data_IF_641914320731
#
_entry.id   IF_641914320731
#
_cell.length_a   1.000
_cell.length_b   1.000
_cell.length_c   1.000
_cell.angle_alpha   90.00
_cell.angle_beta   90.00
_cell.angle_gamma   90.00
#
_symmetry.space_group_name_H-M   'P 1'
#
loop_
_entity.id
_entity.type
_entity.pdbx_description
1 polymer ?
#
# COMPACT_ATOMS: atom_id res chain seq x y z
N UNK A 1 20.50 28.82 11.52
CA UNK A 1 19.10 28.82 12.59
C UNK A 1 17.85 28.35 11.47
N UNK A 2 17.76 27.14 11.49
CA UNK A 2 17.10 26.38 10.91
C UNK A 2 15.43 26.88 10.77
N UNK A 3 15.00 27.28 9.77
CA UNK A 3 13.60 28.47 9.91
C UNK A 3 12.62 26.67 10.38
N UNK A 4 11.79 26.60 11.17
CA UNK A 4 10.79 25.78 11.37
C UNK A 4 10.03 25.76 10.39
N UNK A 5 10.06 24.77 8.90
CA UNK A 5 9.03 24.86 8.25
C UNK A 5 8.00 25.13 9.04
N UNK A 6 6.48 25.59 8.59
CA UNK A 6 5.19 25.97 8.67
C UNK A 6 5.14 24.99 7.70
N UNK A 7 3.83 23.86 8.28
CA UNK A 7 3.65 22.58 8.02
C UNK A 7 2.33 22.94 7.03
N UNK A 8 2.20 23.23 5.56
CA UNK A 8 2.02 23.78 5.00
C UNK A 8 0.31 22.30 4.47
N UNK A 9 -0.64 22.74 5.03
CA UNK A 9 -2.21 21.43 4.36
C UNK A 9 -2.13 21.90 2.80
N UNK A 10 -2.08 20.45 1.99
CA UNK A 10 -3.17 21.01 1.03
C UNK A 10 -4.54 20.76 1.17
N UNK A 11 -5.54 21.92 -0.06
CA UNK A 11 -6.78 21.95 -0.22
C UNK A 11 -7.02 21.85 -1.51
N UNK A 12 -6.08 21.98 -2.31
CA UNK A 12 -6.49 21.60 -3.80
C UNK A 12 -6.36 20.40 -4.65
N UNK A 13 -7.28 19.79 -5.08
CA UNK A 13 -6.51 18.47 -5.78
C UNK A 13 -5.76 19.14 -7.19
N UNK A 14 -5.18 17.97 -7.47
CA UNK A 14 -4.31 18.34 -8.96
C UNK A 14 -3.18 16.90 -9.14
N UNK A 15 -2.22 17.18 -9.72
CA UNK A 15 -1.21 16.14 -10.49
C UNK A 15 -0.25 15.96 -9.23
N UNK A 16 0.47 15.19 -9.07
CA UNK A 16 1.36 14.88 -8.14
C UNK A 16 2.55 15.83 -8.81
N UNK A 17 2.89 14.76 -10.30
CA UNK A 17 3.87 15.60 -10.91
C UNK A 17 3.31 16.60 -12.14
N UNK A 18 3.94 17.54 -12.32
CA UNK A 18 4.02 18.12 -13.56
C UNK A 18 4.65 18.29 -14.98
N UNK A 19 4.43 18.48 -15.86
CA UNK A 19 4.82 17.95 -17.16
C UNK A 19 6.55 17.17 -17.30
N UNK A 20 6.95 18.20 -16.36
CA UNK A 20 8.53 18.08 -16.61
C UNK A 20 8.99 16.59 -15.43
N UNK A 21 8.19 16.44 -14.51
CA UNK A 21 8.05 15.12 -13.86
C UNK A 21 8.54 16.27 -12.27
N UNK A 22 8.83 17.42 -12.07
CA UNK A 22 8.52 17.91 -10.75
C UNK A 22 7.37 17.55 -10.02
N UNK A 23 7.60 17.84 -8.42
CA UNK A 23 6.62 18.33 -7.34
C UNK A 23 5.51 19.23 -7.60
N UNK A 24 4.50 19.23 -7.90
CA UNK A 24 3.64 20.61 -8.08
C UNK A 24 3.26 20.90 -6.70
N UNK A 25 3.59 20.13 -5.81
CA UNK A 25 2.72 20.99 -4.33
C UNK A 25 3.42 19.92 -3.30
N UNK A 26 4.11 20.16 -2.10
CA UNK A 26 4.45 19.82 -0.88
C UNK A 26 3.82 20.08 0.31
N UNK A 27 3.25 19.23 0.99
CA UNK A 27 2.66 19.19 2.60
C UNK A 27 2.14 18.39 2.33
N UNK A 28 1.16 18.47 3.57
CA UNK A 28 -0.11 17.54 4.19
C UNK A 28 -1.54 17.40 3.70
N UNK A 29 -2.19 16.65 3.45
CA UNK A 29 -3.69 16.70 3.72
C UNK A 29 -4.46 15.93 4.21
N UNK A 30 -5.79 16.05 4.82
CA UNK A 30 -6.40 15.55 5.06
C UNK A 30 -7.31 14.16 4.21
N UNK A 31 -7.23 14.30 3.39
CA UNK A 31 -7.63 13.74 1.83
C UNK A 31 -6.34 13.15 0.97
N UNK A 32 -6.65 12.04 0.00
CA UNK A 32 -5.53 12.08 -0.83
C UNK A 32 -6.05 12.82 -2.69
N UNK A 33 -5.60 14.05 -2.22
CA UNK A 33 -6.05 15.40 -3.25
C UNK A 33 -5.11 15.19 -4.14
N UNK A 34 -3.92 14.79 -4.50
CA UNK A 34 -3.16 14.49 -6.01
C UNK A 34 -2.97 13.11 -6.17
N UNK A 35 -3.45 13.01 -8.06
CA UNK A 35 -3.39 12.07 -8.76
C UNK A 35 -1.99 11.93 -8.59
N UNK A 36 -1.53 10.06 -8.78
CA UNK A 36 0.27 9.67 -8.29
C UNK A 36 0.11 9.43 -10.57
N UNK A 37 0.59 10.71 -10.96
CA UNK A 37 0.35 10.74 -12.26
C UNK A 37 1.84 10.00 -12.54
N UNK A 38 2.78 9.17 -12.11
CA UNK A 38 3.97 8.49 -12.08
C UNK A 38 4.27 8.27 -13.42
N UNK A 39 3.39 8.16 -14.52
CA UNK A 39 3.92 7.94 -16.17
C UNK A 39 4.98 10.01 -16.69
N UNK A 40 4.62 10.45 -15.58
CA UNK A 40 5.20 11.81 -15.65
C UNK A 40 6.47 11.94 -15.51
N UNK A 41 6.95 10.57 -14.01
CA UNK A 41 8.29 10.96 -13.71
C UNK A 41 9.35 10.91 -14.82
N UNK A 42 10.61 11.41 -14.26
CA UNK A 42 11.33 11.91 -15.73
C UNK A 42 13.10 11.73 -15.00
N UNK A 43 13.27 10.42 -14.32
CA UNK A 43 14.63 10.00 -13.84
C UNK A 43 15.83 10.38 -14.85
N UNK A 44 15.34 9.59 -16.09
CA UNK A 44 16.13 8.99 -16.82
C UNK A 44 15.97 9.78 -17.93
N UNK A 45 17.04 9.51 -19.45
CA UNK A 45 16.87 10.26 -20.54
C UNK A 45 16.16 9.46 -21.26
N UNK A 46 15.82 7.66 -20.87
CA UNK A 46 15.04 6.43 -21.81
C UNK A 46 13.57 6.52 -20.77
N UNK A 47 12.53 6.96 -21.15
CA UNK A 47 11.12 6.91 -20.60
C UNK A 47 10.73 5.27 -20.32
N UNK A 48 11.47 4.48 -20.97
CA UNK A 48 11.32 3.23 -20.98
C UNK A 48 12.14 2.86 -19.69
N UNK A 49 12.71 3.58 -18.78
CA UNK A 49 13.45 2.95 -17.65
C UNK A 49 12.91 3.96 -16.59
N UNK A 50 12.00 4.84 -16.48
CA UNK A 50 11.66 5.12 -14.91
C UNK A 50 10.87 4.38 -14.37
N UNK A 51 9.91 3.41 -14.65
CA UNK A 51 9.72 2.65 -13.79
C UNK A 51 10.43 2.08 -12.49
N UNK A 52 11.73 1.86 -13.17
CA UNK A 52 12.47 0.75 -12.71
C UNK A 52 13.15 1.93 -11.03
N UNK A 53 12.86 3.42 -11.26
CA UNK A 53 13.18 4.30 -9.89
C UNK A 53 12.09 4.52 -9.18
N UNK A 54 10.86 4.29 -9.79
CA UNK A 54 9.02 4.50 -8.97
C UNK A 54 9.31 3.47 -7.86
N UNK A 55 9.16 3.46 -6.74
CA UNK A 55 8.34 2.92 -6.08
C UNK A 55 7.09 2.52 -5.55
N UNK A 56 6.04 1.86 -5.51
CA UNK A 56 4.64 1.68 -5.04
C UNK A 56 4.50 0.38 -3.91
N UNK A 57 3.82 0.82 -3.06
CA UNK A 57 3.09 -0.26 -2.30
C UNK A 57 1.67 0.14 -1.34
N UNK A 58 1.24 -1.29 -1.76
CA UNK A 58 -0.13 -1.14 -1.09
C UNK A 58 -0.14 -1.91 0.21
N UNK A 59 -0.74 -1.78 1.29
CA UNK A 59 -0.42 -2.27 2.69
C UNK A 59 -1.89 -1.90 3.86
N UNK A 60 -1.88 -3.56 4.17
CA UNK A 60 -3.08 -3.63 5.04
C UNK A 60 -2.46 -3.93 6.34
N UNK A 61 -2.56 -3.73 7.62
CA UNK A 61 -2.54 -3.91 8.90
C UNK A 61 -3.84 -3.78 9.37
N UNK A 62 -4.00 -5.33 10.33
CA UNK A 62 -5.01 -5.79 11.15
C UNK A 62 -4.70 -5.53 12.73
N UNK A 63 -5.06 -5.27 13.61
CA UNK A 63 -4.65 -5.09 14.92
C UNK A 63 -5.94 -5.63 15.83
N UNK A 64 -6.01 -6.44 16.38
CA UNK A 64 -6.77 -6.80 17.38
C UNK A 64 -6.41 -7.11 18.43
N UNK A 65 -7.14 -7.35 19.77
CA UNK A 65 -6.29 -7.53 21.04
C UNK A 65 -5.83 -9.10 20.98
N UNK A 66 -5.88 -9.83 20.33
CA UNK A 66 -4.91 -11.39 20.72
C UNK A 66 -4.16 -11.37 19.30
N UNK A 67 -3.77 -10.99 18.36
CA UNK A 67 -2.89 -10.90 17.61
C UNK A 67 -3.03 -9.73 16.62
N UNK A 68 -1.66 -9.47 15.76
CA UNK A 68 -1.54 -8.59 14.63
C UNK A 68 -1.16 -9.44 13.17
N UNK A 69 -1.97 -8.97 12.13
CA UNK A 69 -1.75 -9.49 10.99
C UNK A 69 -1.34 -8.31 9.66
N UNK A 70 -0.79 -8.47 8.75
CA UNK A 70 -0.67 -7.30 7.60
C UNK A 70 -0.41 -8.15 6.71
N UNK A 71 -0.14 -7.82 5.56
CA UNK A 71 -0.08 -7.93 3.80
C UNK A 71 0.61 -7.14 3.16
N UNK A 72 1.19 -7.48 2.42
CA UNK A 72 1.36 -6.16 1.20
C UNK A 72 2.06 -6.63 0.02
N UNK A 73 1.56 -5.05 -1.14
CA UNK A 73 2.24 -5.62 -2.08
C UNK A 73 3.08 -4.72 -1.99
N UNK A 74 4.13 -4.95 -3.09
CA UNK A 74 5.12 -3.69 -3.27
C UNK A 74 6.06 -3.81 -4.46
N UNK A 75 5.88 -3.12 -5.23
CA UNK A 75 6.40 -2.32 -7.04
C UNK A 75 7.49 -1.99 -6.28
N UNK A 76 8.98 -2.19 -6.41
CA UNK A 76 10.12 -1.74 -5.98
C UNK A 76 11.18 -1.18 -7.33
N UNK A 77 9.90 -1.20 -8.23
CA UNK A 77 10.68 -0.81 -9.82
C UNK A 77 11.41 -1.86 -10.68
N UNK A 78 12.17 -2.72 -10.37
CA UNK A 78 13.02 -3.82 -10.34
C UNK A 78 12.48 -5.25 -10.19
N UNK A 79 11.37 -5.39 -8.85
CA UNK A 79 11.17 -6.71 -8.61
C UNK A 79 9.95 -6.33 -7.47
N UNK A 80 8.82 -6.61 -7.70
CA UNK A 80 7.74 -6.97 -6.84
C UNK A 80 8.14 -7.73 -5.92
N UNK A 81 7.55 -7.98 -4.33
CA UNK A 81 7.71 -8.63 -3.03
C UNK A 81 5.93 -8.30 -3.00
N UNK A 82 5.34 -9.73 -2.31
CA UNK A 82 4.84 -9.95 -1.59
C UNK A 82 4.85 -10.00 -0.55
N UNK A 83 4.41 -9.62 0.83
CA UNK A 83 4.53 -9.88 2.22
C UNK A 83 3.41 -10.32 2.98
N UNK A 84 3.32 -11.09 3.96
CA UNK A 84 2.40 -11.18 5.27
C UNK A 84 3.12 -11.79 6.44
N UNK A 85 2.52 -10.67 7.71
CA UNK A 85 3.07 -11.26 8.91
C UNK A 85 1.92 -11.73 9.70
N UNK A 86 2.37 -12.35 10.80
CA UNK A 86 0.89 -12.39 11.38
C UNK A 86 2.05 -12.79 12.93
N UNK A 87 1.47 -11.99 13.87
CA UNK A 87 1.88 -12.13 15.51
C UNK A 87 0.77 -12.71 16.20
N UNK A 88 1.06 -13.40 17.07
CA UNK A 88 0.22 -14.25 18.15
C UNK A 88 0.39 -13.50 19.20
N UNK A 89 -0.26 -12.91 20.16
CA UNK A 89 -0.35 -11.91 21.24
C UNK A 89 -0.64 -13.08 22.48
N UNK A 90 -1.34 -13.82 22.28
CA UNK A 90 -1.08 -14.51 23.33
C UNK A 90 -0.14 -15.93 23.54
N UNK A 91 0.21 -16.16 22.47
CA UNK A 91 1.51 -17.15 22.20
C UNK A 91 2.59 -16.31 22.37
N UNK A 92 3.18 -15.19 21.95
CA UNK A 92 3.78 -14.48 21.84
C UNK A 92 4.92 -14.79 20.83
N UNK A 93 4.41 -15.50 19.52
CA UNK A 93 4.90 -15.96 18.51
C UNK A 93 4.67 -15.01 17.33
N UNK A 94 5.34 -14.98 16.27
CA UNK A 94 5.60 -14.52 15.39
C UNK A 94 5.87 -14.85 14.07
N UNK A 95 5.44 -14.63 12.42
CA UNK A 95 5.67 -15.39 11.28
C UNK A 95 5.83 -14.15 9.96
N UNK A 96 6.41 -14.35 9.35
CA UNK A 96 6.80 -13.60 8.30
C UNK A 96 7.19 -14.77 7.00
N UNK A 97 6.75 -14.42 5.65
CA UNK A 97 7.35 -15.11 4.36
C UNK A 97 6.83 -13.48 3.23
N UNK A 98 8.33 -14.06 2.89
CA UNK A 98 8.46 -12.89 1.58
C UNK A 98 8.72 -13.33 0.75
N UNK A 99 7.72 -13.53 -0.63
CA UNK A 99 8.08 -13.72 -2.31
C UNK A 99 8.39 -12.72 -2.98
N UNK A 100 9.67 -12.97 -3.47
CA UNK A 100 9.90 -11.69 -4.21
C UNK A 100 9.68 -11.99 -5.44
N UNK A 101 9.09 -10.84 -6.17
CA UNK A 101 8.61 -11.37 -7.65
C UNK A 101 9.70 -10.52 -8.67
N UNK A 102 9.98 -11.61 -9.75
CA UNK A 102 11.00 -11.05 -10.54
C UNK A 102 10.37 -9.90 -11.32
N UNK A 103 10.90 -8.90 -11.46
CA UNK A 103 10.22 -7.69 -12.48
C UNK A 103 9.13 -7.48 -12.16
N UNK A 104 8.50 -7.79 -11.13
CA UNK A 104 6.72 -7.70 -10.29
C UNK A 104 5.81 -8.51 -11.62
N UNK A 105 6.48 -9.45 -12.29
CA UNK A 105 5.23 -10.30 -12.75
C UNK A 105 4.05 -10.78 -12.46
N UNK A 106 3.07 -10.75 -13.00
CA UNK A 106 1.86 -10.87 -12.37
C UNK A 106 1.41 -10.36 -11.34
N UNK A 107 1.40 -9.27 -10.96
CA UNK A 107 1.36 -8.04 -9.74
C UNK A 107 0.98 -6.96 -10.58
N UNK A 108 -0.07 -6.07 -9.91
CA UNK A 108 -0.88 -5.04 -10.44
C UNK A 108 -1.05 -3.90 -9.53
N UNK A 109 -0.70 -3.20 -9.26
CA UNK A 109 -0.62 -1.89 -7.95
C UNK A 109 -1.88 -0.50 -8.66
N UNK A 110 -3.44 -0.64 -7.99
CA UNK A 110 -3.84 1.04 -9.00
C UNK A 110 -2.88 2.02 -8.94
N UNK A 111 -2.86 3.43 -9.61
CA UNK A 111 -2.29 4.46 -9.32
C UNK A 111 -2.66 4.76 -8.27
N UNK A 112 -4.06 5.16 -7.69
CA UNK A 112 -4.27 6.17 -6.58
C UNK A 112 -4.73 5.02 -5.55
N UNK A 113 -4.80 5.43 -3.95
CA UNK A 113 -5.59 4.98 -2.97
C UNK A 113 -6.65 4.63 -2.86
N UNK A 114 -7.51 5.61 -3.20
CA UNK A 114 -9.10 5.35 -3.13
C UNK A 114 -10.38 4.49 -4.31
N UNK A 115 -9.40 4.03 -5.33
CA UNK A 115 -9.99 2.89 -6.13
C UNK A 115 -9.10 2.20 -6.80
N UNK A 116 -9.89 1.13 -7.40
CA UNK A 116 -9.04 -0.04 -8.33
C UNK A 116 -8.43 -1.33 -6.89
N UNK A 117 -7.66 -2.02 -7.42
CA UNK A 117 -7.18 -3.35 -6.85
C UNK A 117 -5.80 -3.56 -7.29
N UNK A 118 -5.30 -3.97 -5.80
CA UNK A 118 -3.95 -4.54 -6.01
C UNK A 118 -3.96 -5.95 -5.83
N UNK A 119 -3.30 -6.51 -6.95
CA UNK A 119 -3.71 -8.27 -7.15
C UNK A 119 -2.63 -8.78 -7.71
N UNK A 120 -1.91 -9.59 -6.86
CA UNK A 120 -0.83 -11.02 -7.24
C UNK A 120 -1.03 -12.21 -7.36
N UNK A 121 -1.06 -12.95 -8.28
CA UNK A 121 -1.15 -14.03 -8.51
C UNK A 121 -0.05 -14.77 -9.32
N UNK A 122 0.02 -16.15 -8.61
CA UNK A 122 0.85 -17.00 -9.16
C UNK A 122 0.78 -18.52 -8.77
N UNK A 123 0.64 -18.65 -9.38
CA UNK A 123 -0.13 -20.71 -9.15
C UNK A 123 -0.89 -20.55 -8.24
N UNK A 124 -0.89 -21.24 -7.10
CA UNK A 124 -2.12 -21.04 -5.89
C UNK A 124 -2.13 -20.24 -4.80
N UNK A 125 -0.72 -19.25 -5.18
CA UNK A 125 -0.70 -18.10 -4.04
C UNK A 125 -1.42 -16.66 -5.06
N UNK A 126 -2.41 -16.24 -4.32
CA UNK A 126 -3.25 -15.17 -4.63
C UNK A 126 -3.38 -14.15 -3.55
N UNK A 127 -3.02 -12.63 -3.93
CA UNK A 127 -3.43 -11.72 -3.05
C UNK A 127 -4.19 -11.06 -3.78
N UNK A 128 -5.17 -10.05 -3.05
CA UNK A 128 -6.15 -9.29 -4.31
C UNK A 128 -6.88 -8.01 -3.08
N UNK A 129 -6.60 -6.66 -2.96
CA UNK A 129 -7.02 -6.02 -2.38
C UNK A 129 -8.29 -5.28 -3.51
N UNK A 130 -9.36 -5.22 -3.00
CA UNK A 130 -10.68 -4.46 -3.55
C UNK A 130 -10.79 -2.73 -3.32
N UNK A 131 -10.57 -1.64 -3.51
CA UNK A 131 -10.83 -0.71 -3.05
C UNK A 131 -12.06 -0.35 -3.54
N UNK A 132 -12.90 0.01 -2.57
CA UNK A 132 -14.46 0.22 -3.08
C UNK A 132 -14.50 2.06 -2.21
N UNK A 133 -15.90 2.75 -2.49
CA UNK A 133 -16.01 4.16 -1.56
C UNK A 133 -15.60 4.06 -0.01
N UNK A 134 -16.05 2.91 0.25
CA UNK A 134 -16.43 3.30 2.05
C UNK A 134 -15.80 1.55 2.45
N UNK A 135 -15.51 0.72 1.57
CA UNK A 135 -14.87 -0.36 1.88
C UNK A 135 -13.42 -0.96 1.46
N UNK A 136 -13.00 -1.66 2.26
CA UNK A 136 -11.59 -2.29 1.65
C UNK A 136 -11.42 -3.86 1.79
N UNK A 137 -11.92 -4.50 0.64
CA UNK A 137 -11.83 -5.82 0.20
C UNK A 137 -10.27 -6.73 0.46
N UNK A 138 -9.94 -7.51 1.37
CA UNK A 138 -8.88 -8.16 1.36
C UNK A 138 -9.34 -9.73 1.47
N UNK A 139 -8.37 -9.98 0.24
CA UNK A 139 -8.62 -11.73 -0.15
C UNK A 139 -6.89 -11.95 -0.19
N UNK A 140 -6.52 -12.72 0.38
CA UNK A 140 -5.78 -13.97 0.76
C UNK A 140 -5.86 -15.41 0.78
N UNK A 141 -5.20 -16.02 -0.05
CA UNK A 141 -4.77 -17.51 -0.73
C UNK A 141 -3.28 -17.80 -0.62
N UNK A 142 -2.20 -17.73 0.70
CA UNK A 142 -0.98 -18.08 0.70
C UNK A 142 -0.77 -19.72 1.27
N UNK A 143 -0.63 -20.70 0.56
CA UNK A 143 -0.41 -21.91 0.82
C UNK A 143 0.54 -22.11 1.56
N UNK A 144 1.11 -22.81 2.22
CA UNK A 144 2.38 -23.35 3.34
C UNK A 144 3.17 -22.34 3.88
N UNK A 145 2.39 -21.22 3.99
CA UNK A 145 2.79 -19.80 4.67
C UNK A 145 3.40 -20.30 6.08
N UNK A 146 4.74 -20.11 6.10
CA UNK A 146 4.95 -21.04 7.30
C UNK A 146 4.79 -22.28 8.05
N UNK A 147 4.28 -23.11 6.98
CA UNK A 147 3.95 -24.94 7.12
C UNK A 147 2.87 -24.85 7.19
N UNK A 148 1.74 -23.48 7.11
CA UNK A 148 0.43 -23.91 7.40
C UNK A 148 -0.10 -22.97 6.55
N UNK A 149 -1.29 -23.14 5.96
CA UNK A 149 -2.06 -22.28 4.62
C UNK A 149 -2.63 -21.22 5.54
N UNK A 150 -2.45 -19.84 5.03
CA UNK A 150 -2.84 -18.48 5.47
C UNK A 150 -3.82 -18.24 4.17
N UNK A 151 -5.73 -18.26 4.83
CA UNK A 151 -6.54 -17.89 4.09
C UNK A 151 -6.83 -16.39 5.01
N UNK A 152 -7.32 -15.67 4.02
CA UNK A 152 -7.82 -14.46 4.79
C UNK A 152 -9.34 -13.74 3.81
N UNK A 153 -10.20 -13.29 4.42
CA UNK A 153 -11.46 -12.68 3.55
C UNK A 153 -11.95 -11.27 4.63
N UNK A 154 -11.13 -10.17 4.61
CA UNK A 154 -10.93 -9.35 5.52
C UNK A 154 -12.10 -7.98 4.30
N UNK A 155 -13.37 -7.60 5.23
CA UNK A 155 -13.63 -6.65 4.59
C UNK A 155 -13.50 -5.44 6.03
N UNK A 156 -13.28 -4.59 5.70
CA UNK A 156 -12.76 -3.13 5.81
C UNK A 156 -13.45 -1.43 5.56
N UNK A 157 -14.06 -1.33 6.99
CA UNK A 157 -15.29 -0.41 6.21
C UNK A 157 -14.39 1.25 6.68
N UNK A 158 -14.79 1.74 5.67
CA UNK A 158 -13.99 3.42 5.71
C UNK A 158 -15.34 4.43 5.83
N UNK A 159 -15.44 4.82 7.05
CA UNK A 159 -16.61 5.70 7.28
C UNK A 159 -16.54 6.78 6.44
N UNK A 160 -17.99 7.58 6.52
CA UNK A 160 -17.78 8.46 5.27
C UNK A 160 -17.21 9.88 5.98
N UNK A 161 -16.63 10.32 5.81
CA UNK A 161 -15.46 11.70 6.34
C UNK A 161 -14.98 11.32 6.79
N UNK A 162 -13.96 9.95 6.82
CA UNK A 162 -12.92 9.54 7.44
C UNK A 162 -11.56 10.53 6.91
N UNK A 163 -10.74 10.98 7.59
CA UNK A 163 -9.53 11.63 7.23
C UNK A 163 -8.70 10.69 6.92
N UNK A 164 -7.81 10.83 6.04
CA UNK A 164 -6.29 9.78 6.19
C UNK A 164 -5.22 11.29 6.13
N UNK A 165 -4.94 10.66 6.63
CA UNK A 165 -2.63 11.33 6.30
C UNK A 165 -2.16 11.14 5.33
N UNK A 166 -2.09 12.13 4.31
CA UNK A 166 -1.76 12.00 3.24
C UNK A 166 -0.27 13.25 3.64
N UNK A 167 0.84 12.50 2.78
CA UNK A 167 2.15 13.46 3.29
C UNK A 167 2.82 13.41 1.58
N UNK A 168 3.31 14.51 1.43
CA UNK A 168 4.20 14.80 0.19
C UNK A 168 5.37 15.61 0.68
N UNK A 169 6.48 14.52 0.80
CA UNK A 169 7.79 15.15 0.93
C UNK A 169 8.90 15.40 -0.35
N UNK A 170 9.69 16.49 -0.58
CA UNK A 170 10.50 16.29 -1.65
C UNK A 170 11.92 15.91 -0.82
N UNK A 171 12.44 15.51 -1.85
CA UNK A 171 13.85 15.27 -1.43
C UNK A 171 14.78 16.04 -2.05
N UNK A 172 14.72 15.56 -3.35
CA UNK A 172 15.35 16.75 -4.68
C UNK A 172 14.68 16.84 -5.90
N UNK A 173 15.46 17.89 -6.60
CA UNK A 173 14.57 18.35 -7.99
C UNK A 173 13.31 16.83 -8.59
N UNK A 174 12.69 16.68 -8.66
CA UNK A 174 11.95 15.36 -9.22
C UNK A 174 11.53 14.54 -8.42
N UNK A 175 12.09 14.16 -7.15
CA UNK A 175 12.23 12.80 -6.18
C UNK A 175 11.73 13.41 -4.52
N UNK A 176 10.42 12.83 -4.58
CA UNK A 176 9.63 12.88 -3.68
C UNK A 176 8.78 11.44 -2.94
N UNK A 177 8.37 11.62 -1.59
CA UNK A 177 7.57 10.45 -1.14
C UNK A 177 6.42 11.22 -0.82
N UNK A 178 5.37 10.06 -1.57
CA UNK A 178 4.38 10.47 -1.36
C UNK A 178 3.89 9.16 -0.65
N UNK A 179 2.80 9.41 0.84
CA UNK A 179 2.11 8.41 1.72
C UNK A 179 0.57 8.86 1.50
N UNK A 180 -0.17 8.15 1.16
CA UNK A 180 -1.77 7.93 2.26
C UNK A 180 -1.94 7.09 3.44
N UNK A 181 -2.30 7.08 4.57
CA UNK A 181 -2.32 6.55 5.44
C UNK A 181 -4.40 6.42 6.02
N UNK A 182 -4.70 5.86 6.10
CA UNK A 182 -6.23 5.99 6.71
C UNK A 182 -6.32 5.18 7.90
N UNK A 183 -7.23 4.74 8.78
CA UNK A 183 -7.66 4.00 9.73
C UNK A 183 -8.90 3.26 9.00
N UNK A 184 -9.05 2.01 9.14
CA UNK A 184 -10.36 1.18 8.69
C UNK A 184 -10.60 0.02 9.75
N UNK A 185 -11.53 0.35 9.92
CA UNK A 185 -12.41 -0.89 10.97
C UNK A 185 -12.45 -2.46 10.16
N UNK A 186 -11.87 -3.28 10.65
CA UNK A 186 -11.96 -4.55 10.50
C UNK A 186 -12.99 -5.12 10.66
N UNK A 187 -13.76 -5.96 9.55
CA UNK A 187 -14.32 -7.06 9.79
C UNK A 187 -14.21 -8.45 9.16
N UNK A 188 -15.13 -9.25 9.49
CA UNK A 188 -14.40 -10.65 8.37
C UNK A 188 -13.60 -11.85 9.38
N UNK A 189 -13.00 -12.70 8.59
CA UNK A 189 -12.39 -13.61 9.01
C UNK A 189 -10.63 -13.75 8.28
N UNK A 190 -10.05 -14.41 9.26
CA UNK A 190 -8.84 -14.90 8.90
C UNK A 190 -9.37 -16.72 8.86
N UNK A 191 -8.90 -17.95 8.11
CA UNK A 191 -9.15 -19.05 8.50
C UNK A 191 -7.76 -19.68 8.15
N UNK A 192 -7.80 -20.83 7.58
CA UNK A 192 -6.61 -22.34 7.73
C UNK A 192 -5.40 -22.00 8.82
N UNK A 193 -4.64 -22.62 8.91
CA UNK A 193 -4.16 -23.03 10.09
C UNK A 193 -4.12 -21.95 11.37
N UNK A 194 -4.38 -20.59 10.70
CA UNK A 194 -4.53 -19.54 11.47
C UNK A 194 -5.58 -19.17 12.34
N UNK A 195 -6.57 -19.83 11.90
CA UNK A 195 -8.29 -19.22 12.14
C UNK A 195 -8.43 -18.99 13.34
N UNK A 196 -8.72 -17.35 13.14
CA UNK A 196 -9.60 -16.47 14.23
C UNK A 196 -10.32 -15.79 13.49
N UNK A 197 -11.50 -15.27 14.69
CA UNK A 197 -12.10 -14.15 14.12
C UNK A 197 -11.79 -12.64 14.22
N UNK A 198 -12.48 -11.51 13.28
CA UNK A 198 -11.90 -10.80 13.82
C UNK A 198 -13.36 -9.79 14.28
#
# INVERSE_FOLDING_TARGET
MSELSEQHELHTSGFLLDARGNVTQVGWSRQPLLDCNLEQANFYRLRSLQPFRIKRWDYYGVTTPSFYFSVTLADLGYAGQAFAYFVDFEQGQHTEETVTIPFGSGMRLPRNSMEGESIYQKGSLKIQFVVRPEERHLMVEWPGFSGKDLVADLKMNLPSHHESMVIVIPFTRGRCFYISKGELYPGGRLGGGWGRAI
#
